data_IF_886124310099
#
_entry.id   IF_886124310099
#
_cell.length_a   1.000
_cell.length_b   1.000
_cell.length_c   1.000
_cell.angle_alpha   90.00
_cell.angle_beta   90.00
_cell.angle_gamma   90.00
#
_symmetry.space_group_name_H-M   'P 1'
#
loop_
_entity.id
_entity.type
_entity.pdbx_description
1 polymer ?
#
# COMPACT_ATOMS: atom_id res chain seq x y z
N UNK A 1 62.74 17.08 57.62
CA UNK A 1 62.00 17.88 56.38
C UNK A 1 61.16 16.60 55.85
N UNK A 2 59.55 17.12 56.13
CA UNK A 2 58.84 18.10 55.82
C UNK A 2 57.84 18.01 55.24
N UNK A 3 56.74 17.85 54.96
CA UNK A 3 55.09 17.93 54.61
C UNK A 3 54.50 16.77 53.48
N UNK A 4 53.97 16.31 53.07
CA UNK A 4 52.86 16.39 53.11
C UNK A 4 52.35 17.20 51.61
N UNK A 5 51.67 15.92 51.07
CA UNK A 5 50.06 16.08 50.19
C UNK A 5 51.45 16.49 48.77
N UNK A 6 50.94 15.73 47.40
CA UNK A 6 49.41 15.31 46.89
C UNK A 6 49.27 14.36 46.16
N UNK A 7 48.32 13.09 46.30
CA UNK A 7 47.28 13.14 46.32
C UNK A 7 47.04 13.91 44.89
N UNK A 8 47.33 13.09 43.45
CA UNK A 8 46.04 12.81 42.36
C UNK A 8 47.30 11.34 41.58
N UNK A 9 46.18 10.63 42.27
CA UNK A 9 46.39 9.04 41.65
C UNK A 9 45.00 9.44 41.01
N UNK A 10 45.31 10.18 39.69
CA UNK A 10 43.88 9.94 38.52
C UNK A 10 42.85 8.60 38.74
N UNK A 11 42.18 8.77 39.21
CA UNK A 11 41.10 7.90 39.27
C UNK A 11 41.05 8.19 37.57
N UNK A 12 41.61 6.90 36.74
CA UNK A 12 41.19 7.21 35.57
C UNK A 12 40.55 5.86 35.26
N UNK A 13 39.35 5.97 35.08
CA UNK A 13 37.89 4.72 34.83
C UNK A 13 38.48 4.00 33.47
N UNK A 14 39.65 2.67 34.04
CA UNK A 14 39.62 2.26 33.11
C UNK A 14 38.81 0.75 33.23
N UNK A 15 37.65 1.32 33.12
CA UNK A 15 36.96 -0.59 33.19
C UNK A 15 35.17 -0.20 32.27
N UNK A 16 35.48 1.52 31.22
CA UNK A 16 34.52 1.51 31.13
C UNK A 16 35.16 1.58 29.43
N UNK A 17 35.87 1.43 28.65
CA UNK A 17 36.26 1.38 27.29
C UNK A 17 36.23 0.27 26.42
N UNK A 18 36.15 -0.77 27.33
CA UNK A 18 35.76 -2.59 26.88
C UNK A 18 34.55 -2.67 26.74
N UNK A 19 33.40 -1.95 27.20
CA UNK A 19 32.01 -1.99 26.97
C UNK A 19 31.64 -1.20 26.27
N UNK A 20 32.51 -0.03 26.22
CA UNK A 20 31.68 1.04 24.97
C UNK A 20 32.40 0.12 23.50
N UNK A 21 33.86 -0.32 22.95
CA UNK A 21 33.84 -0.75 22.11
C UNK A 21 33.31 -1.80 21.78
N UNK A 22 32.16 -3.03 22.65
CA UNK A 22 31.24 -3.76 22.18
C UNK A 22 30.05 -3.29 21.71
N UNK A 23 30.01 -2.13 22.49
CA UNK A 23 28.48 -1.28 22.07
C UNK A 23 28.88 -0.78 20.85
N UNK A 24 29.94 -0.16 20.52
CA UNK A 24 29.95 0.27 19.36
C UNK A 24 30.35 -0.67 18.07
N UNK A 25 31.02 -2.11 18.58
CA UNK A 25 30.64 -2.98 17.42
C UNK A 25 29.53 -3.72 17.66
N UNK A 26 28.73 -3.18 18.16
CA UNK A 26 27.30 -3.95 18.15
C UNK A 26 26.39 -3.04 17.22
N UNK A 27 26.66 -1.63 17.17
CA UNK A 27 26.38 -0.52 16.75
C UNK A 27 26.25 -0.50 14.89
N UNK A 28 27.91 -0.87 14.90
CA UNK A 28 28.36 -0.96 13.54
C UNK A 28 27.67 -2.58 12.63
N UNK A 29 27.48 -3.31 13.39
CA UNK A 29 27.19 -4.55 13.24
C UNK A 29 25.47 -4.21 12.64
N UNK A 30 25.01 -3.54 13.61
CA UNK A 30 23.24 -3.50 13.48
C UNK A 30 23.35 -2.01 12.07
N UNK A 31 24.13 -1.17 11.92
CA UNK A 31 24.12 -0.07 11.06
C UNK A 31 24.23 -1.48 9.69
N UNK A 32 25.35 -2.05 9.70
CA UNK A 32 25.72 -2.79 8.51
C UNK A 32 25.00 -3.60 8.14
N UNK A 33 24.01 -4.72 8.90
CA UNK A 33 23.17 -5.17 8.59
C UNK A 33 21.29 -5.00 8.45
N UNK A 34 21.19 -3.40 8.97
CA UNK A 34 19.63 -2.73 8.94
C UNK A 34 19.47 -2.82 7.66
N UNK A 35 20.64 -2.86 6.39
CA UNK A 35 20.11 -2.28 5.07
C UNK A 35 19.80 -3.49 4.79
N UNK A 36 19.93 -4.78 4.89
CA UNK A 36 19.61 -5.76 4.17
C UNK A 36 18.22 -6.56 4.48
N UNK A 37 18.46 -6.37 6.12
CA UNK A 37 17.51 -6.82 6.74
C UNK A 37 16.27 -6.01 6.42
N UNK A 38 16.30 -4.32 6.06
CA UNK A 38 14.85 -3.66 5.58
C UNK A 38 15.00 -4.17 3.94
N UNK A 39 15.29 -4.66 2.95
CA UNK A 39 15.64 -5.14 1.78
C UNK A 39 14.73 -6.21 1.86
N UNK A 40 14.59 -7.46 2.83
CA UNK A 40 14.12 -8.20 2.95
C UNK A 40 12.57 -8.31 3.25
N UNK A 41 12.16 -6.88 4.32
CA UNK A 41 10.94 -6.92 4.80
C UNK A 41 10.35 -6.17 3.44
N UNK A 42 11.01 -4.86 2.05
CA UNK A 42 10.63 -4.82 1.10
C UNK A 42 9.91 -5.62 0.29
N UNK A 43 10.78 -6.63 0.09
CA UNK A 43 10.48 -7.92 -1.12
C UNK A 43 9.25 -8.29 -0.37
N UNK A 44 9.13 -8.84 0.82
CA UNK A 44 8.01 -9.21 1.74
C UNK A 44 6.55 -8.45 1.51
N UNK A 45 7.00 -6.72 1.81
CA UNK A 45 5.86 -6.05 1.67
C UNK A 45 5.14 -6.04 0.21
N UNK A 46 6.32 -5.78 -1.44
CA UNK A 46 5.86 -5.82 -2.41
C UNK A 46 5.30 -7.35 -2.56
N UNK A 47 5.67 -8.31 -2.21
CA UNK A 47 4.95 -9.57 -2.41
C UNK A 47 3.20 -9.49 -2.07
N UNK A 48 3.04 -8.45 -0.72
CA UNK A 48 1.91 -8.75 -0.18
C UNK A 48 0.98 -7.95 -0.58
N UNK A 49 1.46 -6.54 -1.00
CA UNK A 49 0.87 -5.27 -1.67
C UNK A 49 0.38 -6.27 -3.56
N UNK A 50 1.34 -6.80 -3.96
CA UNK A 50 0.99 -7.25 -5.08
C UNK A 50 -0.43 -8.23 -5.15
N UNK A 51 -0.33 -9.66 -4.35
CA UNK A 51 -1.36 -10.36 -3.66
C UNK A 51 -2.26 -9.61 -3.53
N UNK A 52 -2.69 -8.79 -2.54
CA UNK A 52 -3.80 -8.05 -2.75
C UNK A 52 -4.32 -6.93 -4.07
N UNK A 53 -3.24 -6.90 -4.38
CA UNK A 53 -4.21 -6.01 -5.84
C UNK A 53 -3.86 -6.77 -7.05
N UNK A 54 -3.82 -7.84 -6.84
CA UNK A 54 -4.69 -9.12 -7.86
C UNK A 54 -6.13 -9.79 -6.94
N UNK A 55 -6.07 -9.53 -5.98
CA UNK A 55 -7.70 -10.22 -5.25
C UNK A 55 -8.17 -9.07 -5.68
N UNK A 56 -8.03 -7.58 -5.68
CA UNK A 56 -8.69 -6.47 -5.81
C UNK A 56 -8.68 -6.45 -7.42
N UNK A 57 -8.48 -6.99 -8.04
CA UNK A 57 -8.71 -7.03 -9.56
C UNK A 57 -9.79 -7.94 -9.74
N UNK A 58 -9.30 -8.83 -9.35
CA UNK A 58 -10.03 -10.55 -9.44
C UNK A 58 -12.12 -9.99 -9.25
N UNK A 59 -12.19 -9.44 -7.65
CA UNK A 59 -12.96 -9.00 -7.37
C UNK A 59 -13.98 -7.70 -8.23
N UNK A 60 -12.87 -6.88 -8.45
CA UNK A 60 -13.63 -5.77 -9.46
C UNK A 60 -14.17 -6.55 -10.62
N UNK A 61 -13.35 -7.47 -11.05
CA UNK A 61 -14.47 -8.08 -12.58
C UNK A 61 -15.26 -9.22 -12.49
N UNK A 62 -15.90 -9.22 -11.33
CA UNK A 62 -17.52 -10.09 -10.62
C UNK A 62 -18.52 -9.23 -10.53
N UNK A 63 -18.31 -7.71 -10.45
CA UNK A 63 -19.43 -6.71 -10.36
C UNK A 63 -19.57 -6.41 -11.81
N UNK A 64 -21.10 -6.41 -11.78
CA UNK A 64 -21.51 -5.79 -13.35
C UNK A 64 -21.35 -4.35 -13.40
N UNK A 65 -21.29 -3.79 -14.67
CA UNK A 65 -21.21 -2.37 -14.98
C UNK A 65 -21.97 -1.49 -14.51
N UNK A 66 -23.14 -1.89 -14.30
CA UNK A 66 -24.28 -0.66 -13.97
C UNK A 66 -23.60 -0.72 -12.35
N UNK A 67 -23.59 -1.68 -11.36
CA UNK A 67 -23.03 -1.98 -10.01
C UNK A 67 -22.07 -0.52 -9.47
N UNK A 68 -20.73 -0.14 -10.70
CA UNK A 68 -19.77 -0.18 -10.64
C UNK A 68 -19.97 1.33 -9.46
N UNK A 69 -20.86 2.35 -10.39
CA UNK A 69 -21.06 3.69 -10.01
C UNK A 69 -22.41 3.56 -9.01
N UNK A 70 -23.26 3.05 -8.84
CA UNK A 70 -24.37 2.61 -7.79
C UNK A 70 -24.37 2.56 -6.47
N UNK A 71 -23.18 1.88 -6.42
CA UNK A 71 -22.45 1.46 -4.76
C UNK A 71 -21.34 2.83 -4.21
N UNK A 72 -21.22 3.44 -5.08
CA UNK A 72 -20.69 4.44 -5.01
C UNK A 72 -21.66 5.97 -4.71
N UNK A 73 -23.13 5.64 -3.86
CA UNK A 73 -23.72 6.57 -3.67
C UNK A 73 -23.27 7.88 -2.88
N UNK A 74 -21.92 7.92 -1.83
CA UNK A 74 -21.14 9.22 -1.51
C UNK A 74 -20.74 10.50 -2.29
N UNK A 75 -20.50 9.74 -3.46
CA UNK A 75 -20.08 10.84 -4.49
C UNK A 75 -21.14 11.06 -5.01
N UNK A 76 -21.74 10.19 -5.81
CA UNK A 76 -22.83 10.68 -7.00
C UNK A 76 -24.22 10.84 -6.51
N UNK A 77 -25.06 11.19 -6.50
CA UNK A 77 -26.41 11.83 -6.32
C UNK A 77 -27.57 11.49 -7.00
N UNK A 78 -27.25 11.06 -8.17
CA UNK A 78 -28.07 10.66 -9.38
C UNK A 78 -27.64 9.91 -10.42
N UNK A 79 -28.33 8.83 -10.58
CA UNK A 79 -27.54 7.82 -11.76
C UNK A 79 -28.84 7.83 -12.78
N UNK A 80 -28.55 7.36 -14.34
CA UNK A 80 -29.33 7.25 -15.58
C UNK A 80 -29.66 5.94 -15.27
N UNK A 81 -30.79 5.60 -15.97
CA UNK A 81 -30.81 4.25 -16.35
C UNK A 81 -30.09 3.09 -16.98
N UNK A 82 -28.92 3.37 -17.27
CA UNK A 82 -27.85 2.80 -17.58
C UNK A 82 -26.59 2.23 -16.35
N UNK A 83 -26.77 2.91 -15.26
CA UNK A 83 -26.16 3.24 -14.23
C UNK A 83 -25.16 4.37 -14.36
N UNK A 84 -25.47 5.02 -14.99
CA UNK A 84 -24.04 6.11 -15.30
C UNK A 84 -24.56 7.82 -14.03
N UNK A 85 -23.23 8.15 -13.91
CA UNK A 85 -23.46 9.63 -12.79
C UNK A 85 -23.91 10.52 -13.77
N UNK A 86 -25.37 11.26 -12.97
CA UNK A 86 -25.53 12.27 -13.91
C UNK A 86 -25.20 14.06 -13.15
N UNK A 87 -25.81 13.65 -11.79
CA UNK A 87 -24.94 14.32 -10.78
C UNK A 87 -24.14 14.13 -9.92
N UNK A 88 -23.29 15.55 -9.51
CA UNK A 88 -22.07 14.94 -8.54
C UNK A 88 -22.84 14.60 -7.32
N UNK A 89 -22.01 14.95 -5.68
CA UNK A 89 -22.85 14.83 -4.79
C UNK A 89 -23.42 16.08 -4.09
N UNK A 90 -22.81 17.25 -4.91
CA UNK A 90 -23.26 18.66 -4.53
C UNK A 90 -24.54 18.55 -5.32
N UNK A 91 -24.94 18.12 -6.00
CA UNK A 91 -26.39 17.39 -7.23
C UNK A 91 -25.83 18.55 -8.55
N UNK A 92 -25.05 18.80 -8.58
CA UNK A 92 -24.65 19.92 -9.91
C UNK A 92 -24.43 18.81 -11.26
N UNK A 93 -24.94 19.46 -12.44
CA UNK A 93 -24.36 18.33 -13.55
C UNK A 93 -23.32 18.26 -13.99
N UNK A 94 -22.61 16.86 -13.97
CA UNK A 94 -21.24 16.17 -14.08
C UNK A 94 -20.93 17.23 -15.44
N UNK A 95 -19.52 17.70 -15.56
CA UNK A 95 -18.99 18.64 -16.65
C UNK A 95 -18.60 17.80 -17.73
N UNK A 96 -18.60 17.90 -18.89
CA UNK A 96 -18.43 16.97 -19.66
C UNK A 96 -17.32 16.09 -20.26
N UNK A 97 -16.16 16.77 -19.41
CA UNK A 97 -14.89 16.19 -19.65
C UNK A 97 -14.93 15.09 -18.03
N UNK A 98 -15.82 15.47 -17.27
CA UNK A 98 -16.05 14.22 -16.21
C UNK A 98 -16.91 13.10 -16.60
N UNK A 99 -17.69 13.23 -17.02
CA UNK A 99 -19.26 12.59 -18.22
C UNK A 99 -17.80 11.40 -18.82
N UNK A 100 -16.99 12.33 -19.97
CA UNK A 100 -16.00 11.19 -20.57
C UNK A 100 -15.24 10.38 -20.11
N UNK A 101 -14.41 11.00 -18.43
CA UNK A 101 -14.18 9.98 -17.71
C UNK A 101 -14.72 8.88 -16.75
N UNK A 102 -16.10 8.88 -16.66
CA UNK A 102 -16.79 7.97 -16.22
C UNK A 102 -16.89 7.51 -17.24
N UNK A 103 -17.11 7.34 -18.41
CA UNK A 103 -17.27 6.88 -19.48
C UNK A 103 -16.32 5.70 -19.91
N UNK A 104 -15.20 6.20 -20.14
CA UNK A 104 -14.20 5.60 -19.82
C UNK A 104 -14.02 4.34 -19.51
N UNK A 105 -14.06 4.49 -17.53
CA UNK A 105 -14.30 3.68 -16.86
C UNK A 105 -15.18 2.43 -17.02
N UNK A 106 -16.25 3.12 -17.35
CA UNK A 106 -17.54 1.86 -17.44
C UNK A 106 -17.36 1.14 -18.34
N UNK A 107 -16.62 1.84 -19.27
CA UNK A 107 -16.18 0.99 -20.68
C UNK A 107 -15.27 -0.15 -20.67
N UNK A 108 -13.83 0.26 -19.48
CA UNK A 108 -13.09 -0.72 -19.51
C UNK A 108 -13.78 -1.99 -17.97
N UNK A 109 -14.78 -1.94 -17.37
CA UNK A 109 -14.98 -2.63 -16.43
C UNK A 109 -16.17 -3.31 -17.98
N UNK A 110 -16.69 -3.06 -18.27
CA UNK A 110 -17.69 -3.84 -19.32
C UNK A 110 -16.84 -4.94 -20.11
N UNK A 111 -15.70 -4.55 -20.77
CA UNK A 111 -14.81 -5.51 -21.26
C UNK A 111 -14.19 -6.57 -19.99
N UNK A 112 -13.85 -5.89 -19.08
CA UNK A 112 -13.47 -6.70 -18.19
C UNK A 112 -14.03 -7.72 -17.61
N UNK A 113 -15.41 -7.39 -17.25
CA UNK A 113 -17.01 -8.10 -16.83
C UNK A 113 -17.44 -8.91 -18.40
N UNK A 114 -17.18 -8.78 -19.75
CA UNK A 114 -17.47 -9.38 -20.87
C UNK A 114 -16.34 -10.67 -21.11
N UNK A 115 -14.85 -10.44 -20.67
CA UNK A 115 -13.94 -11.49 -20.74
C UNK A 115 -14.37 -12.62 -19.74
N UNK A 116 -15.01 -11.74 -18.52
CA UNK A 116 -14.99 -13.26 -17.01
C UNK A 116 -16.40 -13.92 -17.45
N UNK A 117 -17.25 -13.16 -17.85
CA UNK A 117 -18.70 -13.76 -18.38
C UNK A 117 -18.06 -15.04 -19.93
N UNK A 118 -17.23 -14.42 -20.65
CA UNK A 118 -16.64 -15.62 -21.37
C UNK A 118 -16.46 -17.01 -21.14
N UNK A 119 -15.18 -16.47 -20.12
CA UNK A 119 -14.53 -17.73 -19.28
C UNK A 119 -15.57 -18.66 -18.38
N UNK A 120 -16.38 -17.89 -17.76
CA UNK A 120 -17.36 -18.55 -17.44
C UNK A 120 -18.04 -19.45 -18.22
N UNK A 121 -18.58 -18.93 -18.95
CA UNK A 121 -19.63 -19.58 -20.04
C UNK A 121 -18.80 -20.57 -20.52
N UNK A 122 -17.31 -20.83 -20.96
CA UNK A 122 -16.91 -22.03 -21.83
C UNK A 122 -16.95 -22.99 -20.46
N UNK A 123 -16.97 -22.58 -18.89
CA UNK A 123 -16.70 -23.67 -18.20
C UNK A 123 -17.61 -24.57 -17.81
N UNK A 124 -19.07 -23.86 -18.11
CA UNK A 124 -20.24 -24.55 -17.69
C UNK A 124 -21.03 -25.33 -19.44
N UNK A 125 -20.53 -25.43 -20.38
CA UNK A 125 -21.10 -25.87 -21.37
C UNK A 125 -19.90 -27.11 -21.92
N UNK A 126 -18.80 -27.66 -20.75
CA UNK A 126 -18.49 -28.76 -20.73
C UNK A 126 -18.20 -29.84 -20.08
N UNK A 127 -19.43 -29.93 -18.98
CA UNK A 127 -19.97 -30.29 -17.71
C UNK A 127 -20.99 -31.30 -18.19
#
# INVERSE_FOLDING_TARGET
MGYHHLCVIICFPHADRRLEVNRERAVTYHASFQPFLLLFQRDSDKKAVKAHKNEARNDASRHPPCELFVNQRDKYSAFDDKGMPTHDAEGKQISKSQLKKLQKLYEAQVKRHTAFLKSRMVTEKSG
#
